data_IF_237310559545
#
_entry.id   IF_237310559545
#
_cell.length_a   1.000
_cell.length_b   1.000
_cell.length_c   1.000
_cell.angle_alpha   90.00
_cell.angle_beta   90.00
_cell.angle_gamma   90.00
#
_symmetry.space_group_name_H-M   'P 1'
#
loop_
_entity.id
_entity.type
_entity.pdbx_description
1 polymer ?
#
# COMPACT_ATOMS: atom_id res chain seq x y z
N UNK A 1 -8.97 -47.47 22.32
CA UNK A 1 -8.11 -47.63 20.77
C UNK A 1 -9.44 -46.22 20.11
N UNK A 2 -10.49 -45.82 21.13
CA UNK A 2 -11.31 -44.21 20.56
C UNK A 2 -11.00 -43.19 20.72
N UNK A 3 -10.03 -42.41 21.90
CA UNK A 3 -9.65 -41.40 22.53
C UNK A 3 -8.47 -41.35 21.53
N UNK A 4 -7.48 -41.94 20.76
CA UNK A 4 -6.75 -41.45 19.67
C UNK A 4 -7.13 -41.31 18.42
N UNK A 5 -8.19 -41.80 17.72
CA UNK A 5 -9.14 -41.52 16.71
C UNK A 5 -9.80 -40.05 17.13
N UNK A 6 -10.46 -39.05 18.18
CA UNK A 6 -10.68 -37.60 18.53
C UNK A 6 -9.55 -36.74 17.89
N UNK A 7 -8.35 -37.54 19.21
CA UNK A 7 -7.26 -36.43 18.84
C UNK A 7 -6.90 -36.42 17.07
N UNK A 8 -6.92 -37.28 16.44
CA UNK A 8 -6.18 -37.35 15.24
C UNK A 8 -7.55 -36.43 14.15
N UNK A 9 -8.90 -36.79 14.87
CA UNK A 9 -9.52 -35.31 13.90
C UNK A 9 -9.38 -34.11 14.20
N UNK A 10 -9.43 -33.86 15.56
CA UNK A 10 -8.92 -32.43 16.07
C UNK A 10 -7.56 -32.08 15.13
N UNK A 11 -6.97 -32.72 14.59
CA UNK A 11 -5.50 -32.11 14.36
C UNK A 11 -5.69 -31.93 12.31
N UNK A 12 -6.63 -32.65 12.13
CA UNK A 12 -7.38 -32.05 10.88
C UNK A 12 -8.11 -31.09 10.68
N UNK A 13 -8.90 -30.59 11.50
CA UNK A 13 -9.48 -29.51 11.74
C UNK A 13 -8.70 -28.04 12.29
N UNK A 14 -7.60 -28.01 12.18
CA UNK A 14 -6.78 -26.47 12.18
C UNK A 14 -5.73 -26.77 11.11
N UNK A 15 -5.69 -26.41 9.92
CA UNK A 15 -4.59 -26.04 9.21
C UNK A 15 -4.53 -24.29 9.34
N UNK A 16 -5.13 -23.39 10.11
CA UNK A 16 -5.51 -22.34 10.26
C UNK A 16 -4.34 -21.15 10.93
N UNK A 17 -2.99 -21.87 10.46
CA UNK A 17 -2.08 -20.65 10.77
C UNK A 17 -1.85 -20.63 8.90
N UNK A 18 -2.62 -20.16 8.37
CA UNK A 18 -2.63 -19.39 7.21
C UNK A 18 -1.75 -17.91 7.33
N UNK A 19 -0.47 -18.37 7.10
CA UNK A 19 0.04 -16.78 7.49
C UNK A 19 -0.34 -15.42 6.94
N UNK A 20 -1.08 -14.97 8.18
CA UNK A 20 -1.63 -13.51 7.90
C UNK A 20 -0.83 -12.45 7.50
N UNK A 21 -0.67 -12.80 5.15
CA UNK A 21 0.35 -11.66 4.57
C UNK A 21 -0.72 -10.88 4.55
N UNK A 22 -0.01 -9.87 5.60
CA UNK A 22 0.42 -8.64 5.83
C UNK A 22 0.90 -7.97 4.54
N UNK A 23 -0.05 -8.33 3.41
CA UNK A 23 0.88 -7.62 2.09
C UNK A 23 0.56 -6.21 2.41
N UNK A 24 1.83 -5.89 2.06
CA UNK A 24 2.31 -4.32 2.57
C UNK A 24 1.86 -3.92 2.01
N UNK A 25 0.76 -2.52 2.12
CA UNK A 25 -0.06 -1.41 1.62
C UNK A 25 0.98 -0.71 0.33
N UNK A 26 2.09 -0.46 0.72
CA UNK A 26 3.03 0.17 -0.38
C UNK A 26 4.09 -0.67 -0.87
N UNK A 27 4.64 -0.63 -1.93
CA UNK A 27 6.25 -1.47 -2.37
C UNK A 27 7.21 -0.65 -1.41
N UNK A 28 8.31 -1.79 -1.57
CA UNK A 28 9.32 -1.94 -0.80
C UNK A 28 10.25 -0.18 -0.71
N UNK A 29 9.72 -0.12 -3.25
CA UNK A 29 10.42 1.37 -3.32
C UNK A 29 10.16 2.45 -2.69
N UNK A 30 8.19 2.78 -2.44
CA UNK A 30 8.45 3.57 -1.81
C UNK A 30 8.28 3.90 -0.64
N UNK A 31 8.57 3.19 0.52
CA UNK A 31 9.01 3.04 1.65
C UNK A 31 10.66 3.32 1.61
N UNK A 32 11.30 2.77 0.87
CA UNK A 32 12.98 2.80 1.61
C UNK A 32 13.77 4.04 0.32
N UNK A 33 12.97 4.44 -0.80
CA UNK A 33 13.69 5.48 -1.56
C UNK A 33 14.04 6.52 -0.56
N UNK A 34 14.90 7.13 -1.10
CA UNK A 34 14.86 8.55 -0.59
C UNK A 34 14.56 9.68 -1.04
N UNK A 35 14.38 9.35 -2.90
CA UNK A 35 13.33 10.40 -3.87
C UNK A 35 12.13 10.33 -3.50
N UNK A 36 11.80 8.82 -3.30
CA UNK A 36 10.04 8.75 -2.61
C UNK A 36 9.38 9.39 -1.57
N UNK A 37 10.49 9.73 -0.77
CA UNK A 37 10.09 10.61 0.83
C UNK A 37 10.47 11.56 0.40
N UNK A 38 10.89 12.43 -0.51
CA UNK A 38 11.60 13.55 -0.55
C UNK A 38 9.48 13.89 -1.70
N UNK A 39 9.69 13.29 -2.38
CA UNK A 39 8.21 13.26 -2.72
C UNK A 39 6.87 13.58 -2.40
N UNK A 40 6.96 12.22 -1.21
CA UNK A 40 5.99 12.47 -0.55
C UNK A 40 5.88 13.57 0.70
N UNK A 41 6.86 14.08 0.59
CA UNK A 41 6.63 15.76 1.64
C UNK A 41 6.17 16.39 0.86
N UNK A 42 6.85 16.59 -0.40
CA UNK A 42 6.33 17.65 -1.29
C UNK A 42 4.99 17.66 -1.59
N UNK A 43 4.63 16.52 -1.41
CA UNK A 43 2.96 16.59 -2.14
C UNK A 43 2.12 16.64 -0.65
N UNK A 44 2.46 16.26 0.80
CA UNK A 44 2.01 16.88 1.67
C UNK A 44 2.34 17.77 1.91
N UNK A 45 2.92 18.49 1.67
CA UNK A 45 3.44 20.02 1.46
C UNK A 45 2.34 20.78 0.47
N UNK A 46 2.32 20.28 -0.28
CA UNK A 46 1.36 20.70 -1.51
C UNK A 46 -0.26 20.93 -0.90
N UNK A 47 -0.73 19.66 -0.38
CA UNK A 47 -1.62 19.25 0.38
C UNK A 47 -2.23 19.78 1.56
N UNK A 48 -1.29 21.08 2.07
CA UNK A 48 -1.49 21.50 3.46
C UNK A 48 -1.22 20.01 4.84
N UNK A 49 -0.58 19.16 3.97
CA UNK A 49 -0.37 17.49 5.53
C UNK A 49 -1.22 17.36 5.48
N UNK A 50 -2.58 17.53 4.37
CA UNK A 50 -3.65 16.42 4.22
C UNK A 50 -3.23 15.23 3.60
N UNK A 51 -3.15 14.06 4.64
CA UNK A 51 -2.77 12.52 3.98
C UNK A 51 -4.07 11.93 3.65
N UNK A 52 -4.88 12.44 3.87
CA UNK A 52 -6.13 11.27 3.22
C UNK A 52 -6.50 11.84 1.98
N UNK A 53 -6.47 13.13 1.58
CA UNK A 53 -6.43 13.54 0.05
C UNK A 53 -5.52 13.04 -0.85
N UNK A 54 -3.99 12.75 0.02
CA UNK A 54 -2.83 12.35 -0.87
C UNK A 54 -3.05 11.10 -0.92
N UNK A 55 -3.27 9.97 -0.24
CA UNK A 55 -4.10 8.52 -0.49
C UNK A 55 -4.75 8.40 -1.54
N UNK A 56 -5.84 9.38 -1.52
CA UNK A 56 -7.12 9.04 -2.36
C UNK A 56 -6.43 9.52 -3.95
N UNK A 57 -5.53 10.54 -4.08
CA UNK A 57 -4.71 10.95 -5.25
C UNK A 57 -4.27 9.71 -5.93
N UNK A 58 -3.39 9.27 -5.37
CA UNK A 58 -2.41 7.97 -5.32
C UNK A 58 -2.97 6.74 -5.62
N UNK A 59 -4.09 6.57 -4.94
CA UNK A 59 -5.05 5.30 -5.03
C UNK A 59 -5.38 5.45 -6.51
N UNK A 60 -6.19 6.37 -6.81
CA UNK A 60 -6.91 6.90 -8.09
C UNK A 60 -6.43 6.81 -9.47
N UNK A 61 -4.60 7.37 -9.02
CA UNK A 61 -3.62 6.85 -10.15
C UNK A 61 -3.26 6.07 -10.59
N UNK A 62 -3.16 4.70 -9.66
CA UNK A 62 -2.89 3.62 -9.56
C UNK A 62 -3.98 2.36 -10.26
N UNK A 63 -5.25 3.09 -10.17
CA UNK A 63 -6.17 2.44 -10.94
C UNK A 63 -6.15 2.75 -12.02
N UNK A 64 -6.19 4.33 -12.29
CA UNK A 64 -5.95 4.73 -14.20
C UNK A 64 -4.88 3.79 -14.95
N UNK A 65 -3.33 3.79 -13.94
CA UNK A 65 -2.47 3.53 -14.87
C UNK A 65 -1.71 2.24 -14.03
N UNK A 66 -2.39 1.86 -14.49
CA UNK A 66 -1.42 0.03 -13.53
C UNK A 66 -0.09 -0.05 -14.10
N UNK A 67 0.97 -1.16 -13.28
CA UNK A 67 1.92 -1.25 -13.19
C UNK A 67 3.31 -0.17 -13.17
N UNK A 68 2.89 1.08 -13.21
CA UNK A 68 3.94 2.28 -13.10
C UNK A 68 4.69 2.25 -11.43
N UNK A 69 5.53 2.69 -11.34
CA UNK A 69 6.31 2.41 -10.36
C UNK A 69 6.12 3.22 -9.26
N UNK A 70 6.47 3.43 -7.87
CA UNK A 70 5.50 4.51 -6.82
C UNK A 70 6.20 6.18 -7.24
N UNK A 71 7.55 5.84 -7.72
CA UNK A 71 8.30 7.47 -8.08
C UNK A 71 7.38 8.14 -9.25
N UNK A 72 6.67 7.54 -10.25
CA UNK A 72 6.08 7.91 -11.45
C UNK A 72 4.59 8.48 -10.61
N UNK A 73 4.30 7.74 -9.77
CA UNK A 73 2.34 7.89 -9.29
C UNK A 73 2.72 9.25 -8.76
N UNK A 74 3.81 9.47 -7.41
CA UNK A 74 4.59 11.10 -6.96
C UNK A 74 4.41 11.75 -7.61
N UNK A 75 5.47 11.30 -8.46
CA UNK A 75 5.13 12.83 -9.54
C UNK A 75 4.22 12.84 -10.40
N UNK A 76 3.61 11.98 -10.80
CA UNK A 76 2.56 12.61 -11.43
C UNK A 76 0.87 13.16 -11.13
N UNK A 77 1.04 12.63 -9.35
CA UNK A 77 -0.13 13.83 -8.60
C UNK A 77 0.45 15.30 -8.34
N UNK A 78 1.73 15.22 -8.43
CA UNK A 78 2.26 16.64 -8.06
C UNK A 78 2.61 17.27 -8.91
N UNK A 79 2.67 16.94 -10.02
CA UNK A 79 2.68 17.80 -11.51
C UNK A 79 0.71 17.89 -11.57
N UNK A 80 0.05 17.47 -11.29
CA UNK A 80 -1.36 17.50 -11.65
C UNK A 80 -1.35 18.82 -10.60
N UNK A 81 -1.52 18.73 -9.48
CA UNK A 81 -1.53 19.99 -8.72
C UNK A 81 -0.94 20.83 -9.06
N UNK A 82 0.53 20.79 -9.36
CA UNK A 82 0.72 22.03 -9.49
C UNK A 82 0.25 22.88 -10.79
N UNK A 83 0.09 22.23 -11.91
CA UNK A 83 -1.00 22.69 -12.61
C UNK A 83 -2.20 23.42 -12.56
N UNK A 84 -2.77 22.51 -11.65
CA UNK A 84 -4.18 23.13 -11.28
C UNK A 84 -4.34 24.27 -10.68
N UNK A 85 -3.00 24.86 -10.05
CA UNK A 85 -2.44 25.87 -9.10
C UNK A 85 -2.34 27.11 -10.29
N UNK A 86 -1.44 27.12 -11.57
CA UNK A 86 -1.57 27.78 -12.22
C UNK A 86 -2.36 28.27 -13.06
#
# INVERSE_FOLDING_TARGET
MLILCLWAYLLQLFPQLGTYQLKPKYSRSYLIDPKNRQLQKRLLDLLNGDVAAAKRLLSQQRQLHRGKSDNWYLEKVIYDLERDRR
#
